data_IF_645827047703
#
_entry.id   IF_645827047703
#
_cell.length_a   1.000
_cell.length_b   1.000
_cell.length_c   1.000
_cell.angle_alpha   90.00
_cell.angle_beta   90.00
_cell.angle_gamma   90.00
#
_symmetry.space_group_name_H-M   'P 1'
#
loop_
_entity.id
_entity.type
_entity.pdbx_description
1 polymer ?
#
# COMPACT_ATOMS: atom_id res chain seq x y z
N UNK A 1 8.43 2.88 12.60
CA UNK A 1 8.54 1.02 12.17
C UNK A 1 9.88 0.64 12.24
N UNK A 2 11.08 1.05 11.49
CA UNK A 2 12.29 0.73 11.76
C UNK A 2 12.77 0.12 12.93
N UNK A 3 13.34 1.30 14.04
CA UNK A 3 13.08 1.25 15.21
C UNK A 3 12.81 0.59 16.08
N UNK A 4 11.05 -0.01 15.64
CA UNK A 4 10.10 -0.93 16.34
C UNK A 4 10.79 -2.60 15.76
N UNK A 5 10.70 -2.90 14.04
CA UNK A 5 11.53 -3.77 13.96
C UNK A 5 12.97 -4.35 14.67
N UNK A 6 13.61 -3.36 14.54
CA UNK A 6 15.21 -3.74 15.21
C UNK A 6 15.16 -3.96 16.79
N UNK A 7 14.15 -3.39 17.66
CA UNK A 7 13.92 -3.62 18.90
C UNK A 7 13.45 -5.80 19.26
N UNK A 8 13.13 -5.83 18.22
CA UNK A 8 12.73 -7.43 17.88
C UNK A 8 13.93 -8.06 16.98
N UNK A 9 14.88 -7.80 16.77
CA UNK A 9 16.29 -8.03 16.03
C UNK A 9 15.81 -8.79 14.60
N UNK A 10 14.91 -7.74 13.78
CA UNK A 10 14.70 -7.97 12.82
C UNK A 10 15.12 -6.51 11.86
N UNK A 11 15.58 -7.01 10.60
CA UNK A 11 15.85 -6.14 9.60
C UNK A 11 15.04 -5.58 8.63
N UNK A 12 14.86 -3.71 8.51
CA UNK A 12 13.83 -3.55 8.16
C UNK A 12 14.82 -2.99 6.76
N UNK A 13 13.66 -3.46 5.86
CA UNK A 13 14.10 -2.75 4.03
C UNK A 13 12.93 -2.09 3.87
N UNK A 14 13.63 -0.89 3.82
CA UNK A 14 12.50 0.49 3.59
C UNK A 14 12.53 0.41 1.71
N UNK A 15 11.45 0.63 0.96
CA UNK A 15 11.36 -0.13 -0.09
C UNK A 15 10.33 1.02 -0.97
N UNK A 16 9.98 1.34 -2.10
CA UNK A 16 10.97 1.03 -3.23
C UNK A 16 11.77 2.26 -3.55
N UNK A 17 13.43 2.23 -3.46
CA UNK A 17 14.25 3.51 -3.73
C UNK A 17 14.62 3.68 -5.28
N UNK A 18 14.13 4.30 -5.71
CA UNK A 18 13.34 5.84 -5.55
C UNK A 18 12.57 5.63 -6.60
N UNK A 19 11.27 6.62 -6.36
CA UNK A 19 10.40 6.91 -7.88
C UNK A 19 9.84 5.81 -8.04
N UNK A 20 9.46 4.88 -7.25
CA UNK A 20 8.49 3.70 -7.99
C UNK A 20 6.90 4.26 -7.32
N UNK A 21 6.43 4.99 -8.07
CA UNK A 21 5.06 5.96 -7.83
C UNK A 21 3.84 5.57 -8.74
N UNK A 22 4.12 4.35 -9.41
CA UNK A 22 3.16 3.71 -10.24
C UNK A 22 3.06 2.59 -10.96
N UNK A 23 2.24 1.33 -11.05
CA UNK A 23 2.64 0.58 -11.11
C UNK A 23 2.75 0.06 -12.66
N UNK A 24 1.84 0.75 -13.60
CA UNK A 24 1.90 1.06 -15.05
C UNK A 24 3.36 1.09 -15.80
N UNK A 25 4.21 -0.08 -16.26
CA UNK A 25 5.18 -0.10 -16.80
C UNK A 25 6.60 -0.43 -15.94
N UNK A 26 5.89 -0.56 -14.79
CA UNK A 26 7.02 -0.03 -13.55
C UNK A 26 8.14 -0.74 -13.38
N UNK A 27 8.51 -1.81 -14.13
CA UNK A 27 9.76 -2.87 -15.01
C UNK A 27 10.62 -1.87 -15.80
N UNK A 28 9.88 -0.84 -16.69
CA UNK A 28 10.54 -0.17 -18.13
C UNK A 28 10.51 1.18 -17.89
N UNK A 29 9.84 2.01 -17.05
CA UNK A 29 9.30 3.35 -17.28
C UNK A 29 10.78 3.92 -16.84
N UNK A 30 11.07 5.53 -17.17
CA UNK A 30 11.63 6.11 -16.81
C UNK A 30 10.85 7.28 -15.98
N UNK A 31 11.03 7.32 -15.04
CA UNK A 31 10.86 8.82 -14.23
C UNK A 31 11.96 10.02 -14.10
N UNK A 32 11.24 10.93 -14.91
CA UNK A 32 11.92 11.80 -15.89
C UNK A 32 11.66 12.99 -14.01
N UNK A 33 12.33 13.21 -12.93
CA UNK A 33 12.49 13.66 -11.89
C UNK A 33 13.73 14.64 -11.64
N UNK A 34 12.87 16.50 -11.60
CA UNK A 34 13.98 17.25 -11.41
C UNK A 34 15.03 16.71 -9.65
N UNK A 35 16.36 17.18 -9.64
CA UNK A 35 17.47 16.92 -8.29
C UNK A 35 16.55 17.54 -6.99
N UNK A 36 15.76 18.46 -7.49
CA UNK A 36 15.11 19.19 -6.36
C UNK A 36 13.64 18.72 -5.76
N UNK A 37 12.51 17.77 -6.91
CA UNK A 37 11.91 17.17 -6.33
C UNK A 37 12.29 16.05 -5.63
N UNK A 38 13.06 14.97 -6.08
CA UNK A 38 14.05 14.36 -5.46
C UNK A 38 14.45 14.14 -4.21
N UNK A 39 15.18 15.48 -3.85
CA UNK A 39 15.63 15.57 -2.65
C UNK A 39 14.71 16.07 -1.43
N UNK A 40 13.51 16.92 -1.89
CA UNK A 40 12.36 17.56 -1.12
C UNK A 40 11.70 16.73 -1.00
N UNK A 41 11.16 15.64 -1.82
CA UNK A 41 9.69 14.95 -2.08
C UNK A 41 9.93 13.40 -2.21
N UNK A 42 11.11 12.83 -2.63
CA UNK A 42 10.84 11.68 -2.94
C UNK A 42 11.90 10.69 -2.26
N UNK A 43 12.97 11.40 -1.72
CA UNK A 43 13.90 10.97 -0.76
C UNK A 43 14.24 11.26 0.90
N UNK A 44 13.33 11.98 1.18
CA UNK A 44 13.41 12.31 2.42
C UNK A 44 12.69 11.22 3.21
N UNK A 45 11.67 10.47 2.98
CA UNK A 45 10.93 8.92 3.53
C UNK A 45 12.31 8.22 4.02
N UNK A 46 13.06 7.97 2.61
CA UNK A 46 14.32 6.78 3.23
C UNK A 46 15.20 7.51 4.27
N UNK A 47 15.60 8.84 4.02
CA UNK A 47 16.61 9.85 4.97
C UNK A 47 16.18 9.68 5.60
N UNK A 48 14.98 9.74 6.05
CA UNK A 48 14.66 9.02 7.73
C UNK A 48 14.90 7.82 8.21
N UNK A 49 14.73 6.94 7.36
CA UNK A 49 14.61 5.73 7.69
C UNK A 49 16.33 5.10 7.88
N UNK A 50 17.06 5.55 7.00
CA UNK A 50 18.60 5.48 7.39
C UNK A 50 18.87 6.29 8.24
N UNK A 51 18.66 7.56 8.76
CA UNK A 51 19.06 8.15 10.10
C UNK A 51 18.33 7.32 11.07
N UNK A 52 17.20 6.38 11.45
CA UNK A 52 16.33 5.41 12.45
C UNK A 52 17.71 3.97 12.30
N UNK A 53 18.76 3.77 11.01
CA UNK A 53 19.60 2.86 10.81
C UNK A 53 18.97 1.76 10.48
N UNK A 54 18.16 1.98 9.62
CA UNK A 54 17.59 0.83 8.59
C UNK A 54 18.87 -0.08 8.39
N UNK A 55 18.75 -1.14 8.43
CA UNK A 55 19.61 -2.71 8.26
C UNK A 55 19.84 -2.86 6.34
N UNK A 56 18.50 -2.72 5.71
CA UNK A 56 18.65 -2.88 4.28
C UNK A 56 18.05 -1.11 3.38
N UNK A 57 18.22 -1.50 2.28
CA UNK A 57 17.26 -0.56 1.34
C UNK A 57 17.29 -1.30 0.35
N UNK A 58 15.53 -1.69 -0.38
CA UNK A 58 15.07 -2.08 -1.27
C UNK A 58 15.30 -1.38 -3.18
N UNK A 59 15.77 -1.23 -4.01
CA UNK A 59 15.96 -0.91 -5.14
C UNK A 59 14.65 -0.54 -5.53
N UNK A 60 14.24 0.04 -6.40
CA UNK A 60 12.50 0.23 -7.22
C UNK A 60 13.55 -0.69 -8.45
N UNK A 61 12.29 -0.85 -8.99
CA UNK A 61 12.51 -1.14 -10.69
C UNK A 61 12.50 0.04 -11.57
N UNK A 62 11.94 0.99 -11.60
CA UNK A 62 12.20 2.03 -12.53
C UNK A 62 13.22 2.76 -12.93
N UNK A 63 13.58 3.49 -14.16
CA UNK A 63 14.72 3.79 -14.26
C UNK A 63 14.19 5.07 -13.68
N UNK A 64 14.91 6.43 -13.26
CA UNK A 64 15.13 7.28 -12.71
C UNK A 64 16.27 8.54 -13.68
N UNK A 65 15.68 9.06 -14.38
CA UNK A 65 16.37 10.37 -15.25
C UNK A 65 17.29 9.25 -16.32
N UNK A 66 16.47 7.88 -17.03
CA UNK A 66 17.61 7.42 -17.90
C UNK A 66 18.06 5.99 -17.48
N UNK A 67 18.37 6.14 -16.31
CA UNK A 67 18.96 4.87 -15.19
C UNK A 67 18.13 3.94 -14.86
N UNK A 68 18.42 2.81 -14.98
CA UNK A 68 17.78 1.68 -13.71
C UNK A 68 17.82 1.86 -12.55
N UNK A 69 17.40 1.68 -11.15
CA UNK A 69 17.60 1.96 -10.16
C UNK A 69 18.58 1.14 -9.88
N UNK A 70 18.74 -0.46 -10.01
CA UNK A 70 19.88 -0.92 -9.89
C UNK A 70 21.01 -0.90 -9.66
N UNK A 71 21.25 0.12 -10.94
CA UNK A 71 22.58 0.26 -11.76
C UNK A 71 22.52 1.88 -11.39
N UNK A 72 21.95 2.80 -10.31
CA UNK A 72 22.03 3.93 -10.52
C UNK A 72 23.10 4.66 -9.40
N UNK A 73 24.53 4.57 -9.53
CA UNK A 73 25.74 4.88 -9.12
C UNK A 73 25.42 6.61 -8.49
N UNK A 74 24.76 7.19 -8.97
CA UNK A 74 24.05 8.55 -8.41
C UNK A 74 23.50 8.48 -7.06
N UNK A 75 22.64 7.97 -7.29
CA UNK A 75 21.54 7.60 -6.24
C UNK A 75 21.74 6.28 -4.82
N UNK A 76 22.51 5.75 -5.30
CA UNK A 76 22.69 4.27 -4.50
C UNK A 76 23.76 4.21 -4.06
N UNK A 77 25.14 5.21 -4.42
CA UNK A 77 26.27 5.30 -3.76
C UNK A 77 26.78 6.52 -3.59
N UNK A 78 26.88 7.45 -4.23
CA UNK A 78 27.13 8.94 -3.91
C UNK A 78 26.37 9.66 -2.76
N UNK A 79 24.52 9.20 -3.08
CA UNK A 79 23.65 10.17 -2.37
C UNK A 79 23.62 8.87 -0.80
N UNK A 80 23.02 7.66 -1.58
CA UNK A 80 22.84 6.98 -0.20
C UNK A 80 23.80 6.42 0.70
N UNK A 81 24.95 5.53 0.30
CA UNK A 81 26.36 5.50 0.82
C UNK A 81 26.98 6.23 1.57
N UNK A 82 27.34 7.21 0.32
CA UNK A 82 28.94 8.03 0.86
C UNK A 82 27.86 9.49 1.40
N UNK A 83 26.73 9.94 0.99
CA UNK A 83 26.45 11.38 1.65
C UNK A 83 25.38 11.23 3.08
N UNK A 84 24.65 10.02 2.87
CA UNK A 84 23.87 9.66 3.94
C UNK A 84 24.10 9.25 5.30
N UNK A 85 25.82 8.49 4.50
CA UNK A 85 26.46 6.91 5.68
C UNK A 85 25.66 5.71 5.67
N UNK A 86 24.87 5.32 4.86
CA UNK A 86 24.37 3.98 4.83
C UNK A 86 25.54 3.09 4.94
N UNK A 87 25.31 2.61 5.99
CA UNK A 87 25.81 1.26 6.37
C UNK A 87 25.54 -0.24 6.30
N UNK A 88 23.76 -0.08 6.01
CA UNK A 88 23.51 -1.93 5.32
C UNK A 88 24.03 -1.65 3.95
N UNK A 89 23.14 -3.04 3.56
CA UNK A 89 23.44 -3.27 1.91
C UNK A 89 21.86 -2.89 1.68
N UNK A 90 22.28 -2.62 0.04
CA UNK A 90 21.35 -2.56 -0.90
C UNK A 90 20.50 -3.68 -1.56
N UNK A 91 19.35 -4.31 -1.85
CA UNK A 91 18.80 -5.27 -2.30
C UNK A 91 18.10 -5.13 -3.48
N UNK A 92 18.33 -5.47 -4.55
CA UNK A 92 17.30 -5.63 -5.46
C UNK A 92 15.93 -5.75 -5.28
N UNK A 93 15.13 -5.44 -6.49
CA UNK A 93 13.69 -5.78 -6.09
C UNK A 93 13.96 -6.93 -7.19
N UNK A 94 12.84 -7.92 -7.04
CA UNK A 94 12.46 -9.20 -7.44
C UNK A 94 12.87 -9.20 -8.84
N UNK A 95 13.88 -10.04 -9.27
CA UNK A 95 14.07 -9.56 -11.03
C UNK A 95 14.13 -7.77 -11.37
N UNK A 96 14.72 -7.44 -10.23
CA UNK A 96 15.28 -5.94 -10.60
C UNK A 96 16.17 -6.02 -11.29
N UNK A 97 17.27 -6.66 -11.32
CA UNK A 97 18.90 -6.65 -11.60
C UNK A 97 18.74 -6.26 -13.28
N UNK A 98 19.73 -5.94 -13.62
CA UNK A 98 19.43 -5.78 -15.54
C UNK A 98 20.68 -5.72 -16.32
N UNK A 99 21.82 -5.41 -15.52
CA UNK A 99 22.68 -5.96 -16.10
C UNK A 99 23.87 -6.25 -14.81
N UNK A 100 24.60 -7.60 -14.87
CA UNK A 100 25.93 -7.42 -14.06
C UNK A 100 26.65 -6.99 -13.35
N UNK A 101 27.50 -5.89 -14.14
CA UNK A 101 28.87 -5.44 -14.03
C UNK A 101 28.35 -3.95 -13.72
N UNK A 102 27.39 -3.33 -14.59
CA UNK A 102 26.69 -2.05 -14.10
C UNK A 102 25.92 -1.98 -12.47
N UNK A 103 25.28 -2.98 -12.11
CA UNK A 103 24.38 -3.35 -11.14
C UNK A 103 25.89 -2.99 -9.77
N UNK A 104 26.45 -3.87 -9.92
CA UNK A 104 27.70 -3.94 -8.98
C UNK A 104 28.50 -2.90 -8.86
N UNK A 105 28.89 -2.13 -9.82
CA UNK A 105 29.52 -0.83 -10.16
C UNK A 105 28.30 0.13 -9.50
N UNK A 106 27.05 0.24 -9.45
CA UNK A 106 26.08 1.07 -9.34
C UNK A 106 26.00 1.07 -7.58
N UNK A 107 26.12 -0.18 -7.42
CA UNK A 107 25.90 0.04 -5.58
C UNK A 107 25.67 -1.05 -5.08
N UNK A 108 24.40 -2.09 -5.99
CA UNK A 108 23.87 -3.20 -5.50
C UNK A 108 24.14 -3.77 -4.60
N UNK A 109 24.17 -4.52 -3.49
CA UNK A 109 24.88 -5.84 -3.03
C UNK A 109 24.79 -6.90 -2.87
N UNK A 110 23.26 -6.82 -2.98
CA UNK A 110 22.08 -8.33 -3.59
C UNK A 110 21.10 -8.21 -4.68
N UNK A 111 21.50 -9.49 -4.92
CA UNK A 111 20.48 -9.54 -6.11
C UNK A 111 19.27 -10.30 -5.86
N UNK A 112 18.25 -10.20 -5.73
CA UNK A 112 16.48 -11.01 -5.67
C UNK A 112 16.15 -11.02 -7.19
N UNK A 113 15.83 -12.82 -7.09
CA UNK A 113 15.53 -14.13 -5.98
C UNK A 113 16.94 -14.08 -6.07
N UNK A 114 18.24 -14.14 -6.97
CA UNK A 114 19.85 -14.41 -6.85
C UNK A 114 19.83 -16.29 -7.25
N UNK A 115 19.14 -16.58 -7.59
CA UNK A 115 18.73 -17.49 -8.30
C UNK A 115 18.73 -18.34 -9.45
N UNK A 116 19.12 -19.62 -10.02
CA UNK A 116 19.02 -20.09 -11.55
C UNK A 116 17.69 -20.20 -11.69
N UNK A 117 16.93 -19.98 -13.04
CA UNK A 117 15.81 -20.65 -13.58
C UNK A 117 15.89 -21.89 -13.54
N UNK A 118 16.81 -22.66 -12.93
CA UNK A 118 16.03 -24.50 -12.69
C UNK A 118 15.90 -24.30 -11.18
N UNK A 119 16.78 -23.43 -10.25
CA UNK A 119 16.19 -23.29 -8.50
C UNK A 119 15.02 -22.62 -8.64
N UNK A 120 14.48 -21.13 -9.17
CA UNK A 120 13.33 -20.67 -8.98
C UNK A 120 12.13 -21.57 -9.71
N UNK A 121 11.74 -22.43 -10.66
CA UNK A 121 10.84 -23.44 -11.38
C UNK A 121 10.80 -24.35 -10.73
N UNK A 122 12.13 -25.18 -9.45
CA UNK A 122 11.88 -25.95 -8.70
C UNK A 122 11.04 -25.35 -7.49
N UNK A 123 11.52 -24.18 -6.76
CA UNK A 123 11.04 -23.69 -6.01
C UNK A 123 9.51 -23.49 -5.56
N UNK A 124 9.21 -23.08 -6.98
CA UNK A 124 7.60 -22.26 -7.23
C UNK A 124 7.10 -23.56 -7.34
N UNK A 125 7.55 -24.93 -7.59
CA UNK A 125 7.06 -26.44 -8.25
C UNK A 125 6.00 -25.92 -9.62
N UNK A 126 7.19 -25.29 -10.50
CA UNK A 126 6.70 -24.76 -12.07
C UNK A 126 7.00 -25.44 -13.03
N UNK A 127 6.15 -26.15 -13.72
CA UNK A 127 6.61 -27.15 -14.87
C UNK A 127 6.95 -26.61 -16.48
N UNK A 128 6.57 -25.36 -16.28
CA UNK A 128 6.90 -24.65 -17.61
C UNK A 128 7.30 -23.25 -17.34
N UNK A 129 7.78 -22.27 -18.20
CA UNK A 129 8.22 -20.80 -18.43
C UNK A 129 7.27 -19.79 -17.27
N UNK A 130 8.38 -19.55 -16.38
CA UNK A 130 7.65 -18.48 -15.86
C UNK A 130 7.06 -17.36 -16.57
N UNK A 131 6.34 -17.19 -17.44
CA UNK A 131 5.49 -16.33 -18.28
C UNK A 131 4.82 -15.38 -17.78
N UNK A 132 5.40 -14.40 -17.06
CA UNK A 132 4.48 -12.75 -16.86
C UNK A 132 4.65 -12.36 -17.98
N UNK A 133 4.51 -12.56 -19.52
CA UNK A 133 4.44 -11.68 -20.39
C UNK A 133 3.24 -10.74 -20.72
N UNK A 134 2.05 -10.86 -20.11
CA UNK A 134 0.92 -10.55 -19.97
C UNK A 134 0.51 -9.54 -19.34
N UNK A 135 0.95 -9.17 -17.97
CA UNK A 135 0.69 -8.06 -17.03
C UNK A 135 1.75 -6.43 -17.13
N UNK A 136 0.87 -5.60 -17.79
CA UNK A 136 1.68 -4.25 -17.61
C UNK A 136 2.48 -4.25 -16.37
N UNK A 137 3.55 -3.94 -16.31
CA UNK A 137 4.53 -3.55 -14.77
C UNK A 137 5.26 -4.76 -14.57
N UNK A 138 4.67 -6.23 -14.97
CA UNK A 138 6.04 -7.18 -14.59
C UNK A 138 7.71 -7.13 -14.65
N UNK A 139 8.42 -7.05 -14.05
CA UNK A 139 9.83 -7.35 -14.73
C UNK A 139 9.77 -8.75 -15.40
N UNK A 140 11.22 -8.75 -16.32
CA UNK A 140 11.21 -9.74 -16.78
C UNK A 140 12.26 -10.99 -15.58
N UNK A 141 11.06 -11.74 -15.60
CA UNK A 141 11.48 -13.20 -14.73
C UNK A 141 12.69 -13.66 -15.33
N UNK A 142 13.42 -13.74 -16.48
CA UNK A 142 14.48 -14.31 -17.33
C UNK A 142 15.55 -13.71 -16.59
N UNK A 143 15.67 -12.46 -16.11
CA UNK A 143 16.59 -12.24 -15.32
C UNK A 143 17.11 -11.83 -13.91
N UNK A 144 17.57 -13.23 -13.48
CA UNK A 144 18.36 -13.78 -12.38
C UNK A 144 19.70 -14.60 -12.65
N UNK A 145 20.23 -14.83 -11.38
CA UNK A 145 21.10 -15.07 -11.08
C UNK A 145 22.70 -14.17 -11.66
N UNK A 146 22.12 -12.70 -11.92
CA UNK A 146 23.17 -12.19 -12.38
C UNK A 146 24.45 -11.83 -11.50
N UNK A 147 23.94 -11.93 -10.36
CA UNK A 147 25.49 -12.16 -8.92
C UNK A 147 26.03 -13.26 -8.66
N UNK A 148 25.64 -14.53 -9.51
CA UNK A 148 25.99 -15.66 -9.24
C UNK A 148 27.50 -15.79 -9.94
N UNK A 149 27.15 -17.03 -11.26
CA UNK A 149 28.55 -17.20 -12.14
C UNK A 149 29.04 -15.96 -12.73
N UNK A 150 28.08 -15.08 -13.18
CA UNK A 150 28.30 -13.62 -13.80
C UNK A 150 29.02 -13.07 -13.85
N UNK A 151 29.00 -12.71 -12.09
CA UNK A 151 30.02 -11.92 -11.13
C UNK A 151 31.11 -12.28 -10.72
N UNK A 152 31.29 -13.45 -10.90
CA UNK A 152 32.33 -14.21 -10.71
C UNK A 152 33.56 -13.85 -11.69
N UNK A 153 32.68 -14.07 -13.18
CA UNK A 153 33.38 -14.15 -14.11
C UNK A 153 34.30 -12.55 -14.40
N UNK A 154 33.06 -11.79 -14.09
CA UNK A 154 33.29 -10.27 -14.50
C UNK A 154 34.22 -9.91 -13.50
N UNK A 155 34.83 -10.05 -12.27
CA UNK A 155 35.72 -10.38 -11.35
C UNK A 155 37.49 -10.70 -11.72
N UNK A 156 37.05 -11.79 -12.64
CA UNK A 156 38.35 -12.42 -13.01
C UNK A 156 38.79 -11.90 -14.17
N UNK A 157 37.86 -11.02 -14.97
CA UNK A 157 38.06 -9.95 -16.02
C UNK A 157 38.44 -8.66 -15.65
N UNK A 158 38.42 -8.59 -14.00
CA UNK A 158 38.48 -6.95 -13.76
C UNK A 158 38.15 -5.87 -14.33
N UNK A 159 36.38 -6.59 -14.73
CA UNK A 159 35.36 -5.49 -14.68
C UNK A 159 34.80 -5.01 -13.93
N UNK A 160 34.58 -5.64 -12.47
CA UNK A 160 34.18 -5.74 -10.98
C UNK A 160 35.41 -5.88 -10.47
N UNK A 161 36.25 -4.81 -9.47
CA UNK A 161 37.01 -5.07 -8.32
C UNK A 161 36.45 -6.19 -7.33
N UNK A 162 37.45 -6.87 -6.78
CA UNK A 162 36.95 -7.82 -5.92
C UNK A 162 36.69 -6.95 -4.53
N UNK A 163 37.74 -6.09 -4.42
CA UNK A 163 37.17 -5.75 -3.50
C UNK A 163 35.76 -4.96 -3.20
N UNK A 164 35.24 -5.17 -4.26
CA UNK A 164 33.51 -4.37 -4.55
C UNK A 164 33.17 -5.91 -4.03
N UNK A 165 33.21 -7.25 -4.39
CA UNK A 165 32.22 -8.25 -3.29
C UNK A 165 32.82 -8.30 -1.85
N UNK A 166 34.07 -8.26 -1.47
CA UNK A 166 34.01 -8.35 -0.47
C UNK A 166 33.44 -7.07 0.48
N UNK A 167 32.84 -5.77 -0.05
CA UNK A 167 32.10 -5.10 0.35
C UNK A 167 30.23 -4.93 0.79
N UNK A 168 30.19 -5.99 -0.46
CA UNK A 168 28.48 -6.44 -0.51
C UNK A 168 28.92 -6.75 0.76
N UNK A 169 29.57 -8.64 0.78
CA UNK A 169 29.39 -9.57 1.81
C UNK A 169 29.46 -8.61 3.10
N UNK A 170 30.49 -7.98 3.45
CA UNK A 170 30.56 -7.46 4.31
C UNK A 170 29.62 -6.75 4.76
N UNK A 171 29.07 -5.75 4.31
CA UNK A 171 27.37 -5.19 4.38
C UNK A 171 26.70 -6.16 4.65
N UNK A 172 26.17 -7.07 4.27
CA UNK A 172 25.20 -8.35 4.75
C UNK A 172 25.53 -8.63 5.75
N UNK A 173 26.82 -9.48 6.04
CA UNK A 173 27.88 -9.80 7.04
C UNK A 173 27.38 -9.00 8.59
N UNK A 174 27.59 -7.64 8.50
CA UNK A 174 27.50 -6.64 9.29
C UNK A 174 25.52 -6.72 10.21
N UNK A 175 24.98 -6.44 8.50
CA UNK A 175 23.44 -6.43 9.79
C UNK A 175 22.94 -7.64 10.03
N UNK A 176 23.73 -8.69 10.19
CA UNK A 176 23.51 -10.18 9.94
C UNK A 176 23.34 -10.19 11.84
N UNK A 177 24.81 -9.76 11.57
CA UNK A 177 25.51 -9.56 13.33
C UNK A 177 25.00 -8.42 14.07
N UNK A 178 24.54 -7.68 13.37
CA UNK A 178 23.60 -6.72 14.17
C UNK A 178 22.04 -7.02 15.31
N UNK A 179 21.68 -7.37 14.28
CA UNK A 179 20.40 -8.03 15.09
C UNK A 179 21.27 -9.47 15.49
N UNK A 180 21.95 -10.08 16.05
CA UNK A 180 22.54 -10.87 16.61
C UNK A 180 22.54 -12.65 16.30
N UNK A 181 22.32 -12.74 14.48
CA UNK A 181 21.58 -13.71 14.22
C UNK A 181 22.91 -14.49 14.16
N UNK A 182 24.45 -14.34 14.48
CA UNK A 182 25.37 -15.15 14.89
C UNK A 182 25.11 -15.51 16.60
N UNK A 183 24.60 -14.81 16.98
CA UNK A 183 24.62 -15.26 18.89
C UNK A 183 23.85 -16.05 18.88
N UNK A 184 23.95 -17.35 20.15
CA UNK A 184 23.83 -18.18 20.58
C UNK A 184 22.56 -18.39 21.56
N UNK A 185 21.90 -17.43 21.93
CA UNK A 185 20.62 -17.04 22.78
C UNK A 185 19.47 -16.46 21.54
N UNK A 186 19.49 -16.69 20.06
CA UNK A 186 18.33 -16.46 19.80
C UNK A 186 16.94 -16.57 20.17
N UNK A 187 15.91 -15.85 20.05
CA UNK A 187 14.66 -15.82 20.96
C UNK A 187 13.62 -15.93 19.76
N UNK A 188 13.15 -17.32 19.57
CA UNK A 188 11.85 -17.48 18.64
C UNK A 188 11.11 -16.30 19.33
N UNK A 189 10.40 -15.76 18.29
CA UNK A 189 9.00 -14.43 18.10
C UNK A 189 7.55 -15.32 18.66
N UNK A 190 6.83 -14.84 19.34
CA UNK A 190 5.69 -15.33 19.13
C UNK A 190 4.35 -14.75 18.57
N UNK A 191 3.96 -16.21 17.84
CA UNK A 191 3.18 -15.79 16.65
C UNK A 191 1.58 -15.63 17.30
N UNK A 192 0.79 -14.92 16.73
CA UNK A 192 -0.64 -14.28 17.13
C UNK A 192 -0.92 -14.39 18.45
N UNK A 193 0.21 -13.29 19.52
CA UNK A 193 -0.26 -13.01 20.40
C UNK A 193 -1.42 -12.11 20.73
N UNK A 194 -2.36 -12.38 21.65
CA UNK A 194 -3.15 -11.19 22.26
C UNK A 194 -2.82 -9.75 22.31
N UNK A 195 -1.85 -9.55 22.18
CA UNK A 195 -1.32 -8.00 22.36
C UNK A 195 -0.88 -7.84 20.90
N UNK A 196 -0.34 -8.79 19.75
CA UNK A 196 -0.33 -8.34 18.25
C UNK A 196 -1.81 -8.14 17.93
N UNK A 197 -3.19 -9.06 18.06
CA UNK A 197 -4.31 -8.81 18.15
C UNK A 197 -4.80 -7.09 18.38
N UNK A 198 -4.14 -6.98 19.55
CA UNK A 198 -4.61 -5.73 20.42
C UNK A 198 -3.77 -4.57 19.63
N UNK A 199 -2.61 -4.41 19.40
CA UNK A 199 -2.01 -3.65 18.44
C UNK A 199 -2.60 -3.50 17.19
N UNK A 200 -3.06 -4.72 16.28
CA UNK A 200 -4.07 -4.22 15.05
C UNK A 200 -5.04 -3.93 15.15
N UNK A 201 -5.57 -3.74 16.28
CA UNK A 201 -7.42 -3.41 17.05
C UNK A 201 -6.74 -1.53 17.15
N UNK A 202 -5.76 -1.83 17.88
CA UNK A 202 -5.17 0.29 18.46
C UNK A 202 -5.21 1.14 16.93
N UNK A 203 -4.17 0.22 16.26
CA UNK A 203 -3.35 0.66 14.59
C UNK A 203 -5.10 0.97 13.18
N UNK A 204 -5.89 0.10 13.67
CA UNK A 204 -7.04 0.20 12.95
C UNK A 204 -7.79 1.11 13.47
N UNK A 205 -8.40 1.53 14.40
CA UNK A 205 -9.31 2.96 15.34
C UNK A 205 -8.60 4.01 14.68
N UNK A 206 -7.10 3.55 15.35
CA UNK A 206 -6.21 5.24 15.32
C UNK A 206 -5.95 5.20 14.04
N UNK A 207 -6.00 4.68 13.10
CA UNK A 207 -5.24 5.22 11.20
C UNK A 207 -7.15 5.60 10.62
N UNK A 208 -7.86 4.81 10.90
CA UNK A 208 -9.04 5.42 10.38
C UNK A 208 -9.45 7.02 10.61
N UNK A 209 -9.89 7.36 9.37
CA UNK A 209 -10.38 8.99 9.34
C UNK A 209 -11.85 8.86 9.59
N UNK A 210 -12.20 9.90 10.11
CA UNK A 210 -13.78 10.33 9.90
C UNK A 210 -14.07 11.85 9.28
N UNK A 211 -14.49 11.32 7.82
CA UNK A 211 -14.83 12.33 7.10
C UNK A 211 -15.71 13.40 7.29
N UNK A 212 -17.19 12.81 7.21
CA UNK A 212 -18.41 13.86 7.53
C UNK A 212 -18.69 13.05 8.92
N UNK A 213 -19.47 13.69 9.49
CA UNK A 213 -20.40 13.07 10.42
C UNK A 213 -21.66 14.18 11.19
N UNK A 214 -23.09 13.96 10.60
CA UNK A 214 -23.86 14.92 10.86
C UNK A 214 -24.73 14.98 12.43
N UNK A 215 -24.08 14.12 13.34
CA UNK A 215 -24.36 13.60 14.78
C UNK A 215 -25.06 12.33 14.12
N UNK A 216 -24.78 11.73 13.22
CA UNK A 216 -25.82 10.41 13.35
C UNK A 216 -24.46 9.08 13.80
N UNK A 217 -22.91 9.17 13.86
CA UNK A 217 -22.35 8.41 14.94
C UNK A 217 -21.76 9.30 16.19
N UNK A 218 -21.73 8.50 17.31
CA UNK A 218 -22.08 6.95 17.71
C UNK A 218 -23.26 6.29 17.47
N UNK A 219 -23.60 5.35 16.83
CA UNK A 219 -24.69 4.50 16.54
C UNK A 219 -25.07 3.95 18.78
N UNK A 220 -26.80 4.20 18.67
CA UNK A 220 -26.38 3.53 19.77
C UNK A 220 -27.50 1.79 19.45
N UNK A 221 -27.00 1.25 20.55
CA UNK A 221 -26.86 -0.38 20.52
C UNK A 221 -27.83 -1.14 20.33
N UNK A 222 -29.17 -0.47 20.43
CA UNK A 222 -30.30 -0.94 20.06
C UNK A 222 -31.30 -0.17 18.95
N UNK A 223 -30.20 0.06 17.94
CA UNK A 223 -30.55 0.82 16.32
C UNK A 223 -30.78 -0.84 15.89
N UNK A 224 -32.04 -0.95 15.19
CA UNK A 224 -32.06 -1.97 13.98
C UNK A 224 -30.91 -1.45 13.00
N UNK A 225 -29.61 -2.04 12.38
CA UNK A 225 -29.28 -1.66 11.46
C UNK A 225 -28.79 -2.74 10.13
N UNK A 226 -29.12 -2.27 9.01
CA UNK A 226 -28.94 -2.91 7.71
C UNK A 226 -27.54 -2.90 7.59
N UNK A 227 -26.47 -3.65 7.28
CA UNK A 227 -25.25 -3.53 6.77
C UNK A 227 -25.01 -4.09 5.47
N UNK A 228 -25.49 -3.52 4.49
CA UNK A 228 -25.18 -3.77 2.90
C UNK A 228 -23.51 -3.44 2.15
N UNK A 229 -23.58 -4.16 1.49
CA UNK A 229 -22.29 -4.30 0.49
C UNK A 229 -22.17 -5.52 0.52
N UNK A 230 -21.14 -6.27 -0.67
CA UNK A 230 -20.61 -7.42 -0.97
C UNK A 230 -19.44 -7.61 0.03
N UNK A 231 -18.53 -6.29 0.09
CA UNK A 231 -17.71 -6.32 1.37
C UNK A 231 -17.79 -6.04 2.85
N UNK A 232 -18.98 -6.02 2.86
CA UNK A 232 -19.50 -6.49 4.61
C UNK A 232 -19.00 -7.75 5.13
N UNK A 233 -19.28 -9.12 4.18
CA UNK A 233 -19.01 -10.34 4.84
C UNK A 233 -17.80 -10.98 4.76
N UNK A 234 -16.60 -9.67 3.87
CA UNK A 234 -15.30 -10.55 4.10
C UNK A 234 -14.63 -9.74 4.32
N UNK A 235 -13.58 -9.89 5.60
CA UNK A 235 -12.28 -9.13 6.33
C UNK A 235 -11.73 -8.00 5.33
N UNK A 236 -11.59 -6.81 5.11
CA UNK A 236 -10.79 -6.56 4.42
C UNK A 236 -9.06 -6.26 4.93
N UNK A 237 -8.23 -7.12 4.55
CA UNK A 237 -6.93 -7.75 4.89
C UNK A 237 -6.00 -6.62 4.68
N UNK A 238 -6.04 -6.00 3.30
CA UNK A 238 -4.85 -5.62 2.94
C UNK A 238 -4.88 -5.54 1.13
N UNK A 239 -4.44 -4.66 0.04
CA UNK A 239 -4.09 -4.63 -1.44
C UNK A 239 -3.85 -6.34 -1.66
N UNK A 240 -3.72 -6.12 -2.68
CA UNK A 240 -2.82 -8.18 -3.19
C UNK A 240 -1.69 -7.55 -3.49
N UNK A 241 -0.83 -8.57 -3.86
CA UNK A 241 0.34 -8.43 -4.76
C UNK A 241 1.25 -9.07 -3.15
N UNK A 242 2.81 -8.42 -3.43
CA UNK A 242 3.61 -8.92 -2.34
C UNK A 242 3.46 -8.80 -0.80
N UNK A 243 2.45 -7.66 -0.45
CA UNK A 243 1.85 -7.56 0.77
C UNK A 243 0.76 -8.45 1.35
N UNK A 244 0.23 -9.17 0.34
CA UNK A 244 -0.93 -9.60 1.35
C UNK A 244 -0.38 -10.94 2.55
N UNK A 245 -1.40 -11.19 3.16
CA UNK A 245 -1.19 -11.37 4.43
C UNK A 245 -2.25 -12.66 4.43
N UNK A 246 -2.21 -13.69 5.11
CA UNK A 246 -3.16 -14.90 6.11
C UNK A 246 -3.32 -14.49 7.29
N UNK A 247 -4.50 -14.09 7.52
CA UNK A 247 -4.27 -13.61 9.25
C UNK A 247 -4.73 -15.09 9.95
N UNK A 248 -4.26 -15.84 11.29
CA UNK A 248 -4.70 -16.47 12.19
C UNK A 248 -6.25 -16.25 12.11
N UNK A 249 -6.61 -15.07 12.51
CA UNK A 249 -8.35 -14.69 13.21
C UNK A 249 -8.45 -13.33 12.54
N UNK A 250 -9.98 -13.69 12.16
CA UNK A 250 -10.36 -12.46 10.76
C UNK A 250 -11.36 -12.27 11.08
N UNK A 251 -12.09 -11.02 11.48
CA UNK A 251 -13.74 -10.45 11.84
C UNK A 251 -13.78 -9.84 10.54
N UNK A 252 -15.42 -10.06 9.87
CA UNK A 252 -15.81 -9.12 8.58
C UNK A 252 -16.49 -8.06 8.88
N UNK A 253 -16.70 -7.08 8.57
CA UNK A 253 -17.30 -5.68 9.25
C UNK A 253 -18.84 -5.81 9.48
N UNK A 254 -19.48 -7.01 9.52
CA UNK A 254 -21.07 -7.36 9.53
C UNK A 254 -20.55 -8.34 10.38
N UNK A 255 -19.94 -9.12 10.59
CA UNK A 255 -19.52 -9.90 12.28
C UNK A 255 -19.11 -9.29 13.16
N UNK A 256 -18.73 -8.29 13.02
CA UNK A 256 -17.81 -7.02 14.14
C UNK A 256 -19.91 -6.14 14.55
N UNK A 257 -19.94 -6.00 13.35
CA UNK A 257 -21.15 -5.05 14.32
C UNK A 257 -22.68 -5.78 15.06
N UNK A 258 -23.07 -7.38 14.19
CA UNK A 258 -23.35 -8.24 14.82
C UNK A 258 -23.05 -8.32 16.24
N UNK A 259 -22.07 -8.38 16.38
CA UNK A 259 -21.35 -9.18 18.03
C UNK A 259 -21.83 -8.04 18.57
N UNK A 260 -21.56 -6.79 18.46
CA UNK A 260 -21.66 -5.29 19.16
C UNK A 260 -22.99 -4.70 19.21
N UNK A 261 -23.88 -5.12 18.48
CA UNK A 261 -25.70 -4.60 18.64
C UNK A 261 -26.37 -5.33 19.26
N UNK A 262 -27.25 -4.40 20.18
CA UNK A 262 -28.38 -5.29 20.87
C UNK A 262 -29.61 -4.95 19.70
N UNK A 263 -29.44 -3.94 19.24
CA UNK A 263 -31.01 -4.15 17.65
C UNK A 263 -30.91 -5.15 17.25
N UNK A 264 -31.83 -5.33 15.98
CA UNK A 264 -31.11 -6.53 14.87
C UNK A 264 -30.46 -5.94 13.76
N UNK A 265 -29.81 -6.76 13.34
CA UNK A 265 -29.20 -6.55 12.40
C UNK A 265 -29.25 -7.47 11.00
N UNK A 266 -29.33 -6.89 10.20
CA UNK A 266 -29.91 -7.39 8.48
C UNK A 266 -28.39 -7.29 7.72
N UNK A 267 -28.32 -7.94 7.11
CA UNK A 267 -26.91 -8.04 6.19
C UNK A 267 -27.33 -8.96 4.79
N UNK A 268 -27.39 -7.36 3.13
CA UNK A 268 -27.15 -7.82 2.18
C UNK A 268 -25.78 -7.49 1.41
N UNK A 269 -25.35 -8.19 0.33
CA UNK A 269 -24.39 -7.94 -0.71
C UNK A 269 -24.83 -7.39 -1.68
N UNK A 270 -25.48 -7.22 -1.92
CA UNK A 270 -26.56 -6.16 -2.86
C UNK A 270 -25.85 -6.27 -4.17
N UNK A 271 -24.54 -6.20 -4.23
CA UNK A 271 -23.52 -6.45 -5.70
C UNK A 271 -22.35 -7.44 -5.66
N UNK A 272 -22.45 -7.76 -6.95
CA UNK A 272 -21.36 -8.94 -7.06
C UNK A 272 -20.21 -8.41 -6.42
N UNK A 273 -19.41 -9.19 -5.82
CA UNK A 273 -17.80 -9.47 -5.53
C UNK A 273 -17.12 -8.77 -6.26
N UNK A 274 -16.48 -8.06 -5.50
CA UNK A 274 -15.34 -7.29 -6.04
C UNK A 274 -14.35 -7.93 -6.42
N UNK A 275 -13.66 -8.24 -7.48
CA UNK A 275 -12.21 -9.22 -7.78
C UNK A 275 -11.08 -9.13 -7.24
N UNK A 276 -10.46 -9.47 -6.64
CA UNK A 276 -8.94 -9.43 -6.10
C UNK A 276 -8.18 -10.02 -7.06
N UNK A 277 -7.03 -9.30 -7.56
CA UNK A 277 -6.07 -10.25 -8.28
C UNK A 277 -4.78 -10.49 -6.94
N UNK A 278 -4.91 -11.92 -6.82
CA UNK A 278 -3.72 -12.46 -6.17
C UNK A 278 -2.42 -12.78 -7.30
N UNK A 279 -1.85 -12.64 -6.82
CA UNK A 279 -0.10 -12.74 -7.03
C UNK A 279 -0.14 -14.02 -7.04
N UNK A 280 -0.62 -14.95 -6.31
CA UNK A 280 -0.33 -16.24 -5.81
C UNK A 280 -1.69 -17.38 -6.92
N UNK A 281 -2.83 -16.93 -7.34
CA UNK A 281 -3.35 -17.38 -7.89
C UNK A 281 -3.10 -17.76 -9.34
N UNK A 282 -1.99 -17.16 -9.78
CA UNK A 282 -1.62 -17.25 -11.28
C UNK A 282 -1.01 -18.81 -11.09
N UNK A 283 -0.94 -19.34 -10.09
CA UNK A 283 -0.27 -20.73 -9.88
C UNK A 283 -1.45 -22.01 -9.65
N UNK A 284 -2.55 -20.90 -9.49
CA UNK A 284 -3.45 -22.44 -9.21
C UNK A 284 -4.41 -22.06 -10.68
N UNK A 285 -4.99 -23.44 -11.18
CA UNK A 285 -5.91 -22.99 -12.38
C UNK A 285 -7.19 -23.97 -11.87
N UNK A 286 -7.39 -23.26 -10.21
CA UNK A 286 -9.20 -23.32 -10.18
C UNK A 286 -10.01 -23.18 -10.92
N UNK A 287 -10.30 -23.27 -11.81
CA UNK A 287 -11.60 -22.39 -12.33
C UNK A 287 -12.48 -22.39 -11.84
N UNK A 288 -12.15 -21.99 -10.70
CA UNK A 288 -13.81 -21.32 -9.77
C UNK A 288 -14.38 -20.00 -10.60
N UNK A 289 -14.54 -20.33 -11.46
CA UNK A 289 -15.69 -19.22 -12.73
C UNK A 289 -17.02 -18.89 -11.57
N UNK A 290 -16.60 -17.49 -10.99
CA UNK A 290 -17.86 -17.34 -10.83
C UNK A 290 -19.03 -17.58 -11.43
N UNK A 291 -19.84 -18.37 -10.93
CA UNK A 291 -21.29 -19.04 -11.49
C UNK A 291 -21.88 -17.79 -11.80
N UNK A 292 -22.77 -17.26 -13.16
CA UNK A 292 -23.36 -16.79 -14.03
C UNK A 292 -24.78 -16.63 -13.13
N UNK A 293 -24.99 -16.42 -11.58
CA UNK A 293 -26.16 -16.54 -10.69
C UNK A 293 -25.95 -15.33 -9.97
N UNK A 294 -24.79 -14.95 -9.78
CA UNK A 294 -25.18 -13.64 -8.37
C UNK A 294 -25.66 -12.76 -9.23
N UNK A 295 -27.15 -12.43 -9.14
CA UNK A 295 -27.01 -11.09 -9.88
C UNK A 295 -26.94 -9.64 -8.92
N UNK A 296 -26.91 -8.72 -9.54
CA UNK A 296 -26.51 -7.49 -8.09
C UNK A 296 -28.12 -7.00 -7.59
N UNK A 297 -28.24 -7.28 -6.42
CA UNK A 297 -29.68 -6.55 -6.21
C UNK A 297 -29.91 -5.95 -5.18
N UNK A 298 -29.65 -4.55 -5.58
CA UNK A 298 -30.36 -3.20 -5.11
C UNK A 298 -31.50 -2.83 -4.85
N UNK A 299 -32.27 -3.27 -5.15
CA UNK A 299 -33.45 -3.69 -4.61
C UNK A 299 -34.02 -4.03 -3.02
N UNK A 300 -33.31 -5.05 -3.01
CA UNK A 300 -33.61 -5.67 -1.71
C UNK A 300 -32.55 -4.79 -1.01
N UNK A 301 -31.18 -4.65 -1.11
CA UNK A 301 -30.30 -3.01 0.00
C UNK A 301 -31.24 -1.72 0.08
N UNK A 302 -32.15 -1.54 -0.89
CA UNK A 302 -32.56 -0.33 -0.39
C UNK A 302 -33.68 -0.63 0.33
N UNK A 303 -34.62 -1.74 0.46
CA UNK A 303 -35.64 -2.18 1.32
C UNK A 303 -34.89 -2.38 2.68
N UNK A 304 -33.57 -2.99 2.70
CA UNK A 304 -33.62 -3.25 4.04
C UNK A 304 -32.94 -1.94 4.54
N UNK A 305 -32.27 -1.40 3.80
CA UNK A 305 -32.38 -0.20 4.64
C UNK A 305 -33.56 0.76 4.54
N UNK A 306 -34.62 1.00 3.79
CA UNK A 306 -35.95 1.41 4.39
C UNK A 306 -36.81 1.03 5.52
N UNK A 307 -36.24 -0.37 5.78
CA UNK A 307 -36.77 -1.12 7.14
C UNK A 307 -35.74 -1.26 8.17
N UNK A 308 -34.71 -0.64 8.57
CA UNK A 308 -33.76 -0.33 9.25
C UNK A 308 -33.66 0.78 9.97
N UNK A 309 -33.23 1.12 11.38
CA UNK A 309 -33.37 2.11 11.72
C UNK A 309 -32.14 3.31 11.78
N UNK A 310 -31.22 2.22 10.64
CA UNK A 310 -29.60 2.77 10.82
C UNK A 310 -29.37 1.98 9.41
N UNK A 311 -28.73 2.64 8.44
CA UNK A 311 -27.77 1.98 7.19
C UNK A 311 -26.25 2.01 7.60
N UNK A 312 -25.83 1.15 7.39
CA UNK A 312 -24.28 0.76 6.90
C UNK A 312 -23.64 0.04 5.60
N UNK A 313 -23.28 1.13 4.87
CA UNK A 313 -22.66 0.23 3.34
C UNK A 313 -21.43 0.38 3.51
N UNK A 314 -20.98 -0.94 2.60
CA UNK A 314 -19.24 -0.81 3.25
C UNK A 314 -19.03 -1.16 2.04
N UNK A 315 -18.18 -0.12 1.09
CA UNK A 315 -17.53 -0.09 0.03
C UNK A 315 -15.78 -0.15 0.02
N UNK A 316 -15.43 -0.66 -1.22
CA UNK A 316 -13.90 -0.51 -1.25
C UNK A 316 -13.69 -0.48 -2.71
N UNK A 317 -12.44 0.03 -2.90
CA UNK A 317 -11.62 0.12 -4.21
C UNK A 317 -10.84 -1.94 -4.42
N UNK A 318 -10.55 -1.83 -5.70
CA UNK A 318 -9.96 -3.06 -6.28
C UNK A 318 -8.46 -2.40 -6.76
N UNK A 319 -7.57 -3.16 -5.81
CA UNK A 319 -6.03 -2.63 -6.02
C UNK A 319 -5.29 -4.07 -6.02
N UNK A 320 -3.92 -3.77 -6.98
CA UNK A 320 -3.34 -4.98 -6.71
C UNK A 320 -1.88 -4.71 -7.08
N UNK A 321 -0.74 -5.08 -6.67
CA UNK A 321 0.87 -4.77 -6.87
C UNK A 321 0.78 -4.91 -9.14
N UNK A 322 1.45 -4.49 -9.83
CA UNK A 322 2.07 -4.32 -10.97
C UNK A 322 0.51 -3.75 -11.92
N UNK A 323 -0.71 -3.76 -10.94
CA UNK A 323 -1.42 -2.69 -11.97
C UNK A 323 -2.41 -1.45 -10.68
N UNK A 324 -2.21 -0.13 -11.42
CA UNK A 324 -2.33 0.85 -11.25
C UNK A 324 -3.77 0.84 -11.41
N UNK A 325 -5.33 1.63 -10.84
CA UNK A 325 -6.53 1.77 -10.73
C UNK A 325 -6.59 2.98 -12.35
N UNK A 326 -7.85 2.49 -13.12
CA UNK A 326 -8.37 3.38 -14.13
C UNK A 326 -8.59 4.11 -14.11
N UNK A 327 -9.50 4.71 -12.81
CA UNK A 327 -9.97 5.68 -12.35
C UNK A 327 -10.25 5.96 -10.79
N UNK A 328 -10.21 6.72 -10.45
CA UNK A 328 -10.43 6.92 -9.22
C UNK A 328 -12.00 6.73 -8.61
N UNK A 329 -13.00 6.26 -9.23
CA UNK A 329 -14.05 5.84 -9.11
C UNK A 329 -14.19 4.36 -8.34
N UNK A 330 -15.43 4.23 -7.79
CA UNK A 330 -15.31 2.48 -7.12
C UNK A 330 -16.21 1.56 -8.26
N UNK A 331 -15.51 0.74 -8.16
CA UNK A 331 -15.51 -0.82 -8.77
C UNK A 331 -17.03 -1.11 -8.81
N UNK A 332 -17.70 -1.82 -9.68
CA UNK A 332 -18.72 -1.80 -9.84
C UNK A 332 -20.01 -0.97 -9.72
N UNK A 333 -21.10 -1.24 -8.93
CA UNK A 333 -22.11 -0.43 -9.12
C UNK A 333 -22.24 -0.03 -7.30
N UNK A 334 -21.21 0.12 -6.71
CA UNK A 334 -21.28 0.67 -5.00
C UNK A 334 -21.45 2.23 -5.32
N UNK A 335 -21.36 3.01 -6.25
CA UNK A 335 -21.58 4.10 -6.50
C UNK A 335 -23.31 4.67 -6.03
N UNK A 336 -23.97 3.46 -7.40
CA UNK A 336 -25.35 3.47 -6.90
C UNK A 336 -25.85 3.07 -5.78
N UNK A 337 -25.49 1.74 -5.18
CA UNK A 337 -25.63 1.10 -4.01
C UNK A 337 -25.56 2.69 -3.19
N UNK A 338 -24.98 2.74 -2.83
CA UNK A 338 -24.70 4.31 -1.92
C UNK A 338 -26.39 5.15 -2.27
N UNK A 339 -25.79 5.58 -3.08
CA UNK A 339 -26.85 7.09 -3.78
C UNK A 339 -28.35 6.36 -3.55
N UNK A 340 -28.84 5.25 -3.69
CA UNK A 340 -30.14 4.82 -3.61
C UNK A 340 -30.39 4.24 -2.08
N UNK A 341 -29.18 3.94 -1.46
CA UNK A 341 -29.82 3.88 0.16
C UNK A 341 -29.55 4.90 0.95
N UNK A 342 -29.36 5.94 0.45
CA UNK A 342 -28.98 7.53 0.82
C UNK A 342 -30.39 8.05 0.74
N UNK A 343 -31.07 7.86 -0.62
CA UNK A 343 -32.44 8.39 -0.79
C UNK A 343 -33.18 8.13 0.21
N UNK A 344 -32.90 7.15 1.01
CA UNK A 344 -34.01 6.01 2.42
C UNK A 344 -34.00 6.42 3.40
N UNK A 345 -32.41 6.23 4.07
CA UNK A 345 -31.81 6.09 5.22
C UNK A 345 -30.72 7.16 5.36
N UNK A 346 -30.31 7.90 6.43
CA UNK A 346 -29.64 8.07 6.94
C UNK A 346 -28.38 7.04 7.05
N UNK A 347 -28.01 6.83 6.11
CA UNK A 347 -26.95 5.98 6.02
C UNK A 347 -25.44 6.65 6.25
N UNK A 348 -24.67 5.47 7.44
CA UNK A 348 -23.08 5.94 6.89
C UNK A 348 -22.15 5.18 6.01
N UNK A 349 -21.29 5.53 5.52
CA UNK A 349 -20.65 4.56 5.14
C UNK A 349 -19.02 4.30 5.18
N UNK A 350 -18.95 2.87 5.36
CA UNK A 350 -17.38 2.69 5.86
C UNK A 350 -17.08 2.80 4.23
N UNK A 351 -15.64 3.25 4.26
CA UNK A 351 -14.51 3.13 3.13
C UNK A 351 -13.57 2.30 3.39
N UNK A 352 -13.04 1.42 2.47
CA UNK A 352 -12.14 0.75 2.81
C UNK A 352 -11.11 0.57 1.34
N UNK A 353 -10.81 1.53 1.67
CA UNK A 353 -9.49 2.14 -0.24
C UNK A 353 -8.06 2.43 0.46
N UNK A 354 -7.41 1.77 -0.67
CA UNK A 354 -5.96 2.42 -0.65
C UNK A 354 -5.43 3.59 -0.82
N UNK A 355 -5.94 4.50 -1.06
CA UNK A 355 -6.04 5.48 -1.51
C UNK A 355 -7.22 6.60 -1.91
N UNK A 356 -7.25 7.96 -2.39
CA UNK A 356 -8.44 8.56 -2.67
C UNK A 356 -9.15 8.16 -3.36
N UNK A 357 -10.27 8.12 -3.65
CA UNK A 357 -11.63 7.94 -4.53
C UNK A 357 -12.49 8.90 -4.49
N UNK A 358 -13.36 8.89 -5.62
CA UNK A 358 -14.15 10.02 -6.65
C UNK A 358 -15.05 9.70 -4.94
N UNK A 359 -15.71 10.86 -4.27
CA UNK A 359 -16.86 10.45 -3.34
C UNK A 359 -17.97 11.38 -3.79
N UNK A 360 -18.14 11.24 -4.91
CA UNK A 360 -19.77 11.78 -5.46
C UNK A 360 -21.38 12.32 -4.86
N UNK A 361 -21.22 11.15 -4.09
CA UNK A 361 -22.25 10.58 -3.07
C UNK A 361 -22.39 11.57 -1.57
N UNK A 362 -20.82 12.20 -1.37
CA UNK A 362 -20.96 12.51 0.23
C UNK A 362 -21.55 13.39 0.71
N UNK A 363 -22.18 14.20 0.06
CA UNK A 363 -23.08 15.23 0.30
C UNK A 363 -24.66 14.64 0.67
N UNK A 364 -25.13 13.65 0.49
CA UNK A 364 -26.03 13.00 0.55
C UNK A 364 -26.09 11.74 2.07
N UNK A 365 -25.16 11.98 2.21
CA UNK A 365 -25.13 10.57 3.32
C UNK A 365 -24.50 11.21 4.77
N UNK A 366 -25.04 10.40 5.74
CA UNK A 366 -25.08 10.77 7.20
C UNK A 366 -23.16 11.16 7.74
N UNK A 367 -22.92 9.60 7.33
CA UNK A 367 -21.72 9.90 7.93
C UNK A 367 -20.41 8.89 6.80
N UNK A 368 -19.07 9.31 6.97
CA UNK A 368 -18.15 8.91 6.06
C UNK A 368 -16.86 8.37 7.00
N UNK A 369 -16.54 6.58 7.42
CA UNK A 369 -15.87 6.56 7.87
C UNK A 369 -14.75 5.71 7.00
N UNK A 370 -13.79 6.18 6.71
CA UNK A 370 -12.92 5.90 6.09
C UNK A 370 -11.34 4.93 6.85
N UNK A 371 -11.59 3.78 6.63
CA UNK A 371 -10.71 2.60 7.56
C UNK A 371 -9.28 1.92 6.68
N UNK A 372 -9.16 2.32 5.76
CA UNK A 372 -7.98 2.30 4.36
C UNK A 372 -8.62 0.42 4.47
N UNK A 373 -7.14 -0.36 4.62
CA UNK A 373 -7.43 -1.47 4.91
C UNK A 373 -6.97 -1.92 6.63
N UNK A 374 -7.77 -1.97 6.76
CA UNK A 374 -7.78 -2.20 8.55
C UNK A 374 -7.19 -3.66 8.82
N UNK A 375 -6.92 -4.31 8.08
CA UNK A 375 -6.27 -5.75 8.39
C UNK A 375 -7.21 -6.75 9.24
N UNK A 376 -6.25 -7.87 10.10
CA UNK A 376 -7.03 -8.91 10.76
C UNK A 376 -8.70 -7.91 11.82
N UNK A 377 -8.39 -6.82 11.89
CA UNK A 377 -9.23 -6.10 12.84
C UNK A 377 -10.66 -5.56 12.29
N UNK A 378 -10.59 -5.82 11.08
CA UNK A 378 -11.41 -5.44 10.76
C UNK A 378 -12.58 -5.18 11.39
N UNK A 379 -13.93 -5.71 11.03
CA UNK A 379 -14.74 -5.62 11.75
C UNK A 379 -15.15 -5.37 13.14
N UNK A 380 -14.08 -5.84 14.10
CA UNK A 380 -13.66 -5.38 15.57
C UNK A 380 -13.75 -4.21 15.73
N UNK A 381 -12.78 -3.20 14.74
CA UNK A 381 -12.37 -2.27 14.72
C UNK A 381 -13.42 -1.36 14.09
N UNK A 382 -13.92 -1.07 12.84
CA UNK A 382 -15.26 -0.52 12.21
C UNK A 382 -16.23 -0.98 13.40
N UNK A 383 -16.75 -1.75 13.82
CA UNK A 383 -17.64 -1.80 15.18
C UNK A 383 -17.76 -1.03 16.32
N UNK A 384 -16.36 -0.99 16.77
CA UNK A 384 -15.74 -0.18 18.01
C UNK A 384 -16.24 1.18 17.52
N UNK A 385 -15.87 1.67 16.52
CA UNK A 385 -15.67 3.46 15.95
C UNK A 385 -17.22 3.54 15.65
N UNK A 386 -18.30 2.83 14.84
CA UNK A 386 -19.67 2.97 14.70
C UNK A 386 -20.24 3.35 16.02
N UNK A 387 -20.03 2.28 17.10
CA UNK A 387 -20.72 2.56 18.31
C UNK A 387 -20.21 3.31 19.40
N UNK A 388 -18.70 3.86 19.19
CA UNK A 388 -18.29 4.76 20.12
C UNK A 388 -17.06 4.15 21.12
N UNK A 389 -16.79 3.00 21.02
CA UNK A 389 -16.49 2.47 21.77
C UNK A 389 -14.38 2.75 21.82
N UNK A 390 -14.62 3.16 20.46
CA UNK A 390 -13.29 3.97 19.94
C UNK A 390 -13.07 4.96 19.58
N UNK A 391 -12.12 5.77 19.37
CA UNK A 391 -12.15 7.34 19.15
C UNK A 391 -11.66 7.24 17.53
N UNK A 392 -11.95 7.61 16.54
CA UNK A 392 -11.44 8.00 15.27
C UNK A 392 -10.18 9.00 15.13
N UNK A 393 -8.82 8.88 15.44
CA UNK A 393 -8.22 9.39 15.42
C UNK A 393 -7.16 9.87 14.71
N UNK A 394 -7.19 9.15 13.20
CA UNK A 394 -6.91 9.44 12.36
C UNK A 394 -7.09 11.10 11.48
N UNK A 395 -5.54 11.19 10.83
CA UNK A 395 -5.46 11.99 9.65
C UNK A 395 -5.32 11.58 8.35
N UNK A 396 -5.77 12.35 7.67
CA UNK A 396 -5.85 11.95 5.79
C UNK A 396 -4.02 12.53 5.60
N UNK A 397 -3.30 11.22 5.14
CA UNK A 397 -1.81 11.51 4.96
C UNK A 397 -1.51 11.83 3.22
N UNK A 398 -2.76 12.18 2.34
CA UNK A 398 -3.05 11.90 1.09
C UNK A 398 -4.15 12.86 0.94
N UNK A 399 -4.11 13.95 0.07
CA UNK A 399 -5.13 14.49 -0.65
C UNK A 399 -6.54 13.79 -1.35
N UNK A 400 -7.32 13.92 -0.93
CA UNK A 400 -8.93 13.91 -2.10
C UNK A 400 -9.58 14.85 -2.77
N UNK A 401 -9.79 14.42 -4.34
CA UNK A 401 -10.09 15.42 -5.05
C UNK A 401 -10.34 14.83 -6.47
N UNK A 402 -11.49 15.59 -6.82
CA UNK A 402 -11.36 14.88 -8.42
C UNK A 402 -10.54 14.41 -9.04
N UNK A 403 -10.40 13.00 -9.85
CA UNK A 403 -8.92 13.01 -10.77
C UNK A 403 -8.38 14.02 -11.48
N UNK A 404 -9.26 15.06 -12.12
CA UNK A 404 -8.83 15.41 -13.46
C UNK A 404 -7.98 17.07 -12.56
N UNK A 405 -8.40 17.21 -11.03
CA UNK A 405 -7.90 18.35 -10.11
C UNK A 405 -6.18 18.13 -9.88
N UNK A 406 -5.89 16.66 -10.17
CA UNK A 406 -4.83 16.53 -9.75
C UNK A 406 -3.40 16.47 -10.70
N UNK A 407 -2.40 17.22 -10.53
CA UNK A 407 -0.97 17.45 -11.73
C UNK A 407 -1.18 16.53 -12.77
N UNK A 408 -1.16 14.78 -12.27
CA UNK A 408 -0.52 14.18 -12.96
C UNK A 408 -2.07 13.83 -13.74
N UNK A 409 -3.11 14.27 -13.88
CA UNK A 409 -4.09 14.18 -14.88
C UNK A 409 -3.92 13.97 -16.13
N UNK A 410 -2.68 14.49 -16.81
CA UNK A 410 -2.48 14.25 -18.14
C UNK A 410 -1.16 13.27 -18.11
N UNK A 411 -1.58 11.73 -19.31
CA UNK A 411 -0.71 11.22 -19.94
C UNK A 411 0.61 11.22 -19.62
N UNK A 412 0.92 12.59 -19.87
CA UNK A 412 2.63 12.76 -19.41
C UNK A 412 2.92 12.37 -18.90
N UNK A 413 2.34 13.37 -17.52
CA UNK A 413 2.52 13.20 -16.08
C UNK A 413 2.28 11.70 -15.57
N UNK A 414 0.98 10.44 -15.90
CA UNK A 414 0.51 9.42 -15.28
C UNK A 414 -0.43 8.93 -16.44
N UNK A 415 -0.20 7.77 -16.84
CA UNK A 415 1.06 6.76 -16.72
C UNK A 415 2.23 7.04 -17.22
N UNK A 416 2.91 8.12 -18.67
CA UNK A 416 3.57 8.23 -18.88
C UNK A 416 3.13 7.98 -20.59
N UNK A 417 3.89 8.30 -21.73
CA UNK A 417 3.92 7.83 -22.83
C UNK A 417 5.14 7.06 -23.29
N UNK A 418 5.18 6.17 -23.63
CA UNK A 418 5.67 5.26 -24.21
C UNK A 418 6.65 4.74 -23.01
N UNK A 419 8.31 4.63 -23.04
CA UNK A 419 8.94 4.14 -21.67
C UNK A 419 9.22 5.24 -20.70
N UNK A 420 8.68 6.47 -20.91
CA UNK A 420 9.24 7.60 -20.03
C UNK A 420 8.13 8.32 -19.62
N UNK A 421 7.70 8.69 -17.75
CA UNK A 421 7.06 9.69 -17.38
C UNK A 421 7.52 10.80 -17.02
N UNK A 422 6.88 11.90 -16.66
CA UNK A 422 7.78 13.07 -16.78
C UNK A 422 6.93 13.46 -15.37
N UNK A 423 7.41 13.99 -14.33
CA UNK A 423 6.83 14.51 -12.83
C UNK A 423 7.34 15.96 -13.19
N UNK A 424 6.55 16.68 -14.06
CA UNK A 424 6.55 18.17 -14.77
C UNK A 424 6.11 18.92 -12.95
N UNK A 425 5.90 18.57 -12.75
CA UNK A 425 4.96 19.57 -11.10
C UNK A 425 5.46 19.32 -10.40
N UNK A 426 6.91 18.56 -10.33
CA UNK A 426 8.20 19.34 -9.49
C UNK A 426 7.48 18.55 -7.90
N UNK A 427 7.70 19.73 -7.39
CA UNK A 427 7.49 19.66 -5.85
C UNK A 427 6.11 19.96 -5.63
N UNK A 428 5.21 20.48 -6.48
CA UNK A 428 3.50 20.58 -6.41
C UNK A 428 2.59 19.22 -6.34
N UNK A 429 3.41 18.21 -5.38
CA UNK A 429 2.53 17.25 -5.37
C UNK A 429 1.37 17.29 -4.60
N UNK A 430 0.54 16.44 -4.28
CA UNK A 430 -0.87 16.40 -3.23
C UNK A 430 -0.92 17.82 -2.89
N UNK A 431 -1.18 18.36 -1.78
CA UNK A 431 -1.71 19.25 -1.19
C UNK A 431 -0.82 20.04 -1.51
N UNK A 432 0.35 20.28 -2.13
CA UNK A 432 1.33 21.40 -2.89
C UNK A 432 0.89 21.79 -3.82
N UNK A 433 0.38 20.99 -4.63
CA UNK A 433 -0.46 21.39 -5.68
C UNK A 433 -1.87 22.25 -5.62
N UNK A 434 -2.77 21.57 -5.04
CA UNK A 434 -3.85 22.43 -4.67
C UNK A 434 -4.00 23.79 -4.11
N UNK A 435 -2.59 24.20 -3.15
CA UNK A 435 -2.23 25.27 -2.58
C UNK A 435 -1.69 26.53 -3.29
N UNK A 436 -1.14 25.61 -4.34
CA UNK A 436 -0.22 26.91 -5.51
C UNK A 436 -0.59 27.14 -6.48
N UNK A 437 -2.08 26.29 -6.71
CA UNK A 437 -3.30 26.34 -7.83
C UNK A 437 -4.15 27.30 -7.51
N UNK A 438 -4.16 27.21 -5.95
CA UNK A 438 -5.61 27.99 -5.04
C UNK A 438 -6.92 27.16 -5.53
N UNK A 439 -7.03 25.94 -5.40
CA UNK A 439 -7.94 24.85 -5.61
C UNK A 439 -8.38 23.95 -4.11
N UNK A 440 -9.79 24.07 -4.16
CA UNK A 440 -9.89 23.43 -2.66
C UNK A 440 -10.37 21.93 -3.14
N UNK A 441 -9.99 20.77 -2.23
CA UNK A 441 -9.81 19.76 -2.86
C UNK A 441 -11.03 19.16 -1.84
N UNK A 442 -11.80 17.77 -2.08
CA UNK A 442 -12.43 17.57 -1.43
C UNK A 442 -12.39 17.32 -0.25
N UNK A 443 -11.20 16.84 0.01
CA UNK A 443 -10.40 16.55 1.21
C UNK A 443 -9.08 16.57 1.89
N UNK A 444 -8.89 17.39 2.78
CA UNK A 444 -7.22 17.72 3.10
C UNK A 444 -6.40 17.20 3.91
N UNK A 445 -5.11 17.27 3.64
CA UNK A 445 -4.32 16.08 4.79
C UNK A 445 -4.50 17.41 5.79
N UNK A 446 -4.55 16.51 7.36
CA UNK A 446 -4.90 17.74 8.13
C UNK A 446 -3.90 17.12 9.17
N UNK A 447 -3.62 17.79 9.59
CA UNK A 447 -2.55 18.01 11.23
C UNK A 447 -3.41 17.65 12.33
N UNK A 448 -4.62 18.52 12.69
CA UNK A 448 -5.64 18.17 13.92
C UNK A 448 -6.77 17.63 13.23
N UNK A 449 -7.08 17.03 14.54
CA UNK A 449 -8.27 16.41 14.79
C UNK A 449 -9.60 16.74 14.71
N UNK A 450 -9.56 18.01 14.99
CA UNK A 450 -11.08 18.77 15.35
C UNK A 450 -10.44 20.26 15.38
N UNK A 451 -10.95 20.89 15.40
CA UNK A 451 -10.83 22.65 15.79
C UNK A 451 -10.81 22.42 17.40
N UNK A 452 -9.36 22.33 17.54
CA UNK A 452 -8.94 22.72 18.91
C UNK A 452 -8.71 24.29 18.83
N UNK A 453 -9.05 25.19 19.71
CA UNK A 453 -8.60 26.57 19.65
C UNK A 453 -7.48 26.47 19.86
N UNK A 454 -6.91 26.96 18.64
CA UNK A 454 -5.57 27.19 18.66
C UNK A 454 -5.07 28.88 19.25
N UNK A 455 -4.65 28.34 20.62
CA UNK A 455 -4.22 29.96 21.19
C UNK A 455 -3.00 30.58 20.43
N UNK A 456 -2.95 31.62 20.15
CA UNK A 456 -2.04 32.75 18.90
C UNK A 456 -0.41 31.70 19.27
N UNK A 457 -0.28 30.97 18.02
CA UNK A 457 1.66 30.70 18.05
C UNK A 457 2.32 32.04 18.16
N UNK A 458 3.07 32.01 19.39
CA UNK A 458 4.04 33.32 19.93
C UNK A 458 5.05 32.64 18.13
N UNK A 459 5.41 33.10 17.37
CA UNK A 459 6.56 33.22 16.87
C UNK A 459 7.51 33.86 17.50
N UNK A 460 8.54 33.62 17.88
CA UNK A 460 9.95 34.44 18.14
C UNK A 460 10.43 35.13 17.22
N UNK A 461 10.80 36.50 17.41
CA UNK A 461 11.07 37.59 16.74
C UNK A 461 12.39 37.24 16.31
#
# INVERSE_FOLDING_TARGET
MVEGLHSENVIATPKHYVANNQETNRAIVSAEVSTRALRELYLPGFRVAVDAGTGSVMTSYNRVNGTHMSEHHHLLTEILKDEWGFDGYVVSDWFGTENTVEAAVGGLDLEMPGISQEELRSAFGIEDSLDFEDHDGMPDATKTGLFAEPLGEAIERSDVPKKRLDNMVARILTQMNRIGLFDDDSRDGELDAPEHRTLADSIACRGSVLHANDGTLPLDTNTDVAVLGSSATTAMLGGGGSSEITPFEQTATADGIRDRADGAVSVEKSILEIEEFSFFDVSNESDDRIDDADETDLEAATKAAANADAAVVVVRDSVSEAIDRKSLRLPGDQDELVERVAAVNDCTVVVQSSGPIDLTWRDDVAAILETWYPGQADGGAVAAMLYGDADTAGRLPVTFAPENDFPTAEERTFPGGGDVVHYDEGIFVGYRHFDAVNLEPTYTPSVTASPMPTSNIAMPE
#
